data_IF_693828505667
#
_entry.id   IF_693828505667
#
_cell.length_a   1.000
_cell.length_b   1.000
_cell.length_c   1.000
_cell.angle_alpha   90.00
_cell.angle_beta   90.00
_cell.angle_gamma   90.00
#
_symmetry.space_group_name_H-M   'P 1'
#
loop_
_entity.id
_entity.type
_entity.pdbx_description
1 polymer ?
#
# COMPACT_ATOMS: atom_id res chain seq x y z
N UNK A 1 4.93 11.76 -13.46
CA UNK A 1 3.77 11.76 -12.37
C UNK A 1 2.97 10.45 -12.92
N UNK A 2 3.15 9.34 -12.66
CA UNK A 2 1.48 8.02 -12.51
C UNK A 2 0.98 8.35 -11.76
N UNK A 3 -0.15 8.38 -12.76
CA UNK A 3 -1.58 8.28 -11.57
C UNK A 3 -2.60 7.20 -11.89
N UNK A 4 -3.20 6.06 -11.06
CA UNK A 4 -4.23 5.21 -11.44
C UNK A 4 -5.32 5.27 -10.79
N UNK A 5 -6.62 5.14 -11.19
CA UNK A 5 -7.76 5.42 -10.83
C UNK A 5 -8.39 4.04 -11.05
N UNK A 6 -9.10 3.31 -9.84
CA UNK A 6 -9.86 2.28 -10.29
C UNK A 6 -11.07 2.59 -9.15
N UNK A 7 -12.25 1.90 -9.37
CA UNK A 7 -13.54 1.57 -8.58
C UNK A 7 -13.47 -0.05 -7.80
N UNK A 8 -13.15 0.06 -6.86
CA UNK A 8 -13.18 -1.31 -5.85
C UNK A 8 -13.32 -0.58 -4.60
N UNK A 9 -14.42 -0.96 -3.42
CA UNK A 9 -14.93 -0.47 -2.30
C UNK A 9 -15.17 1.22 -2.10
N UNK A 10 -15.27 1.06 -3.50
CA UNK A 10 -15.43 3.19 -3.36
C UNK A 10 -14.37 3.21 -4.89
N UNK A 11 -13.99 4.74 -4.90
CA UNK A 11 -13.42 5.40 -5.79
C UNK A 11 -11.90 5.50 -5.42
N UNK A 12 -10.88 4.85 -5.83
CA UNK A 12 -9.51 4.99 -5.57
C UNK A 12 -8.68 5.81 -6.74
N UNK A 13 -7.86 6.49 -6.07
CA UNK A 13 -6.89 7.55 -6.80
C UNK A 13 -5.64 6.90 -6.32
N UNK A 14 -4.60 6.88 -6.86
CA UNK A 14 -3.06 6.22 -6.24
C UNK A 14 -1.85 6.36 -7.14
N UNK A 15 -0.69 6.42 -6.65
CA UNK A 15 0.48 6.38 -7.44
C UNK A 15 1.66 6.19 -6.71
N UNK A 16 2.91 5.43 -7.60
CA UNK A 16 3.33 5.13 -7.23
C UNK A 16 4.76 5.97 -6.55
N UNK A 17 4.86 5.46 -5.24
CA UNK A 17 6.03 6.73 -4.71
C UNK A 17 7.59 6.09 -5.04
N UNK A 18 7.65 4.74 -4.60
CA UNK A 18 9.10 4.00 -5.05
C UNK A 18 8.28 3.16 -5.96
N UNK A 19 9.78 2.63 -6.92
CA UNK A 19 9.42 1.30 -7.71
C UNK A 19 11.11 1.27 -7.74
N UNK A 20 11.14 -0.05 -7.40
CA UNK A 20 12.42 -1.10 -7.50
C UNK A 20 12.48 -2.19 -8.38
N UNK A 21 13.60 -3.27 -8.53
CA UNK A 21 13.01 -4.47 -9.27
C UNK A 21 12.36 -5.44 -8.72
N UNK A 22 12.25 -5.78 -7.55
CA UNK A 22 11.41 -6.75 -6.69
C UNK A 22 9.79 -5.80 -6.10
N UNK A 23 10.05 -4.18 -5.44
CA UNK A 23 9.17 -3.85 -4.97
C UNK A 23 8.32 -2.63 -5.42
N UNK A 24 7.49 -2.47 -5.33
CA UNK A 24 6.49 -1.41 -5.95
C UNK A 24 6.30 -0.91 -4.32
N UNK A 25 6.23 0.45 -3.68
CA UNK A 25 5.52 1.49 -2.87
C UNK A 25 4.01 2.05 -3.10
N UNK A 26 3.14 1.89 -2.65
CA UNK A 26 2.37 2.54 -3.59
C UNK A 26 1.25 3.79 -2.77
N UNK A 27 1.32 4.87 -2.53
CA UNK A 27 0.15 5.77 -2.08
C UNK A 27 -1.40 5.73 -2.47
N UNK A 28 -2.57 5.38 -1.85
CA UNK A 28 -3.61 5.27 -2.26
C UNK A 28 -5.02 5.96 -1.39
N UNK A 29 -5.37 7.08 -2.28
CA UNK A 29 -6.96 7.83 -1.20
C UNK A 29 -8.25 6.99 -2.12
N UNK A 30 -7.86 6.28 -0.58
CA UNK A 30 -9.93 5.60 -1.34
C UNK A 30 -10.85 6.34 -0.76
N UNK A 31 -12.00 6.51 -1.33
CA UNK A 31 -13.51 7.00 -1.15
C UNK A 31 -14.58 6.44 -0.86
N UNK A 32 -14.79 5.64 0.19
CA UNK A 32 -16.31 4.62 -0.07
C UNK A 32 -17.17 5.22 -0.70
N UNK A 33 -18.26 4.30 -0.29
CA UNK A 33 -19.91 4.34 -1.16
C UNK A 33 -20.41 5.56 -0.22
N UNK A 34 -20.02 5.75 1.24
CA UNK A 34 -20.48 6.79 2.28
C UNK A 34 -19.72 8.24 2.25
N UNK A 35 -18.32 8.52 1.15
CA UNK A 35 -17.70 9.28 1.04
C UNK A 35 -16.95 9.69 2.43
N UNK A 36 -16.56 8.67 2.83
CA UNK A 36 -15.73 8.65 4.18
C UNK A 36 -14.03 8.07 3.10
N UNK A 37 -12.95 9.38 3.30
CA UNK A 37 -11.75 9.19 2.55
C UNK A 37 -10.43 8.36 3.83
N UNK A 38 -9.95 7.60 3.20
CA UNK A 38 -8.69 6.87 3.55
C UNK A 38 -7.68 6.87 2.62
N UNK A 39 -6.80 7.10 3.77
CA UNK A 39 -5.10 7.28 3.30
C UNK A 39 -4.35 6.20 3.22
N UNK A 40 -3.72 4.90 2.19
CA UNK A 40 -3.33 4.13 2.34
C UNK A 40 -1.67 3.99 1.96
N UNK A 41 -0.84 3.54 2.38
CA UNK A 41 0.05 2.84 1.83
C UNK A 41 0.53 1.56 1.79
N UNK A 42 0.91 1.30 0.95
CA UNK A 42 1.31 -0.17 0.58
C UNK A 42 2.27 -0.66 -0.16
N UNK A 43 3.08 -1.46 0.21
CA UNK A 43 4.68 -2.31 -0.20
C UNK A 43 4.16 -3.72 -1.10
N UNK A 44 3.95 -3.86 -2.38
CA UNK A 44 3.75 -5.11 -2.85
C UNK A 44 5.54 -5.66 -2.99
N UNK A 45 5.30 -7.04 -3.30
CA UNK A 45 6.94 -7.58 -3.96
C UNK A 45 6.41 -8.76 -4.90
N UNK A 46 7.57 -9.04 -5.56
CA UNK A 46 7.58 -10.16 -6.79
C UNK A 46 7.88 -11.19 -5.50
N UNK A 47 8.58 -11.10 -4.97
CA UNK A 47 9.33 -12.73 -4.00
C UNK A 47 8.27 -12.50 -2.45
N UNK A 48 8.33 -13.76 -1.61
CA UNK A 48 7.41 -14.16 -0.25
C UNK A 48 8.35 -12.84 0.63
N UNK A 49 9.51 -12.51 0.71
CA UNK A 49 10.17 -11.61 1.42
C UNK A 49 10.53 -10.26 0.44
N UNK A 50 10.13 -8.84 1.80
CA UNK A 50 10.39 -7.63 1.25
C UNK A 50 11.86 -7.43 1.92
N UNK A 51 13.11 -6.97 1.34
CA UNK A 51 14.05 -6.66 1.49
C UNK A 51 13.78 -5.37 3.39
N UNK A 52 14.92 -5.37 3.77
CA UNK A 52 14.84 -4.73 5.33
C UNK A 52 15.27 -3.23 4.41
N UNK A 53 15.74 -2.96 3.65
CA UNK A 53 15.93 -1.24 2.92
C UNK A 53 14.55 -0.77 2.21
N UNK A 54 13.39 -2.19 1.93
CA UNK A 54 12.60 -1.30 1.40
C UNK A 54 11.44 -1.37 2.06
N UNK A 55 11.49 -1.91 3.52
CA UNK A 55 10.75 -1.71 4.64
C UNK A 55 11.06 -0.86 5.18
N UNK A 56 12.08 -0.14 5.35
CA UNK A 56 12.28 0.76 6.46
C UNK A 56 11.72 2.38 5.54
N UNK A 57 11.89 2.24 3.85
CA UNK A 57 11.54 2.75 3.26
C UNK A 57 9.88 2.69 3.34
N UNK A 58 9.15 1.93 3.38
CA UNK A 58 7.73 1.62 3.59
C UNK A 58 7.33 2.39 4.75
N UNK A 59 8.28 2.15 6.12
CA UNK A 59 7.40 2.91 6.88
C UNK A 59 8.09 4.57 6.92
N UNK A 60 9.04 5.09 6.57
CA UNK A 60 9.74 6.25 6.44
C UNK A 60 8.09 7.18 5.24
N UNK A 61 7.58 6.34 4.51
CA UNK A 61 6.59 6.96 3.43
C UNK A 61 4.95 6.98 4.36
N UNK A 62 5.60 5.87 5.08
CA UNK A 62 4.25 5.58 6.21
C UNK A 62 3.82 6.98 7.19
N UNK A 63 5.02 7.46 7.73
CA UNK A 63 5.29 8.70 8.57
C UNK A 63 4.84 9.56 8.46
N UNK A 64 5.76 9.71 7.10
CA UNK A 64 5.30 11.49 6.19
C UNK A 64 3.97 11.15 5.94
N UNK A 65 2.80 9.96 5.87
CA UNK A 65 1.50 10.28 5.49
C UNK A 65 0.76 10.07 6.48
N UNK A 66 1.59 10.64 8.43
CA UNK A 66 0.92 10.84 9.04
C UNK A 66 0.23 9.48 9.80
N UNK A 67 0.13 8.01 8.87
CA UNK A 67 -0.30 7.17 9.33
C UNK A 67 0.43 6.37 10.68
N UNK A 68 -0.13 5.64 11.65
CA UNK A 68 0.15 5.29 12.25
C UNK A 68 1.11 4.17 12.09
N UNK A 69 1.94 4.21 12.81
CA UNK A 69 2.77 2.21 12.38
C UNK A 69 2.03 1.24 13.09
N UNK A 70 1.63 1.41 13.99
CA UNK A 70 0.42 0.41 15.01
C UNK A 70 -0.55 -0.16 13.48
N UNK A 71 -1.11 0.66 12.90
CA UNK A 71 -1.93 0.07 11.68
C UNK A 71 -1.38 -0.66 10.78
N UNK A 72 0.01 -0.61 10.42
CA UNK A 72 0.35 -1.76 9.40
C UNK A 72 0.27 -3.44 9.61
N UNK A 73 0.01 -3.54 8.59
CA UNK A 73 -0.47 -5.28 8.69
C UNK A 73 0.66 -5.97 7.59
N UNK A 74 0.76 -6.99 7.94
CA UNK A 74 1.76 -7.86 7.33
C UNK A 74 0.60 -9.09 6.54
N UNK A 75 0.54 -8.86 5.56
CA UNK A 75 -0.19 -9.86 4.45
C UNK A 75 0.30 -11.04 4.45
N UNK A 76 1.85 -11.18 3.87
CA UNK A 76 2.49 -12.35 3.75
C UNK A 76 1.63 -13.29 4.67
N UNK A 77 2.35 -13.10 5.95
CA UNK A 77 1.37 -14.15 7.27
C UNK A 77 0.59 -14.40 7.50
N UNK A 78 -0.50 -13.38 7.25
CA UNK A 78 -2.31 -13.55 7.58
C UNK A 78 -3.11 -13.78 5.97
N UNK A 79 -2.74 -13.94 5.17
CA UNK A 79 -3.21 -14.48 3.82
C UNK A 79 -3.64 -15.90 4.00
N UNK A 80 -5.46 -15.69 4.67
CA UNK A 80 -6.15 -16.80 4.60
C UNK A 80 -7.20 -17.02 3.56
N UNK A 81 -7.05 -16.03 2.49
CA UNK A 81 -7.12 -16.46 0.95
C UNK A 81 -7.03 -17.74 0.68
N UNK A 82 -8.03 -18.41 -0.08
CA UNK A 82 -7.60 -19.60 -0.43
C UNK A 82 -6.60 -19.38 -2.12
N UNK A 83 -6.13 -20.60 -2.39
CA UNK A 83 -5.03 -20.10 -3.49
C UNK A 83 -6.14 -20.28 -4.82
N UNK A 84 -5.53 -19.66 -5.65
CA UNK A 84 -6.31 -19.64 -6.69
C UNK A 84 -6.19 -20.94 -7.77
#
# INVERSE_FOLDING_TARGET
MYLFSLTDAGQNEGRPLHVSHNSVIGYVINVDEEGNETDLIGIIGTDDEISDSDFERFKEETRDKGIPEENIVNFIDNDDCPEE
#
